data_IF_175153453676
#
_entry.id   IF_175153453676
#
_cell.length_a   1.000
_cell.length_b   1.000
_cell.length_c   1.000
_cell.angle_alpha   90.00
_cell.angle_beta   90.00
_cell.angle_gamma   90.00
#
_symmetry.space_group_name_H-M   'P 1'
#
loop_
_entity.id
_entity.type
_entity.pdbx_description
1 polymer ?
#
# COMPACT_ATOMS: atom_id res chain seq x y z
N UNK A 1 -3.71 -5.54 4.41
CA UNK A 1 -2.32 -5.91 5.21
C UNK A 1 -2.80 -7.22 5.80
N UNK A 2 -4.13 -7.38 6.63
CA UNK A 2 -4.30 -8.56 7.43
C UNK A 2 -3.65 -10.01 7.18
N UNK A 3 -3.93 -10.05 5.60
CA UNK A 3 -3.67 -11.34 5.25
C UNK A 3 -1.97 -11.58 4.75
N UNK A 4 -1.10 -10.61 4.65
CA UNK A 4 0.20 -10.79 4.50
C UNK A 4 0.74 -11.25 6.04
N UNK A 5 0.16 -10.20 6.79
CA UNK A 5 0.63 -10.68 8.53
C UNK A 5 0.64 -12.42 8.53
N UNK A 6 -0.56 -12.62 8.49
CA UNK A 6 -1.01 -14.14 8.37
C UNK A 6 -0.20 -15.58 7.71
N UNK A 7 0.20 -14.15 6.63
CA UNK A 7 0.81 -15.45 5.79
C UNK A 7 2.57 -15.37 6.29
N UNK A 8 2.98 -14.52 6.44
CA UNK A 8 4.14 -14.02 7.14
C UNK A 8 4.53 -15.00 8.59
N UNK A 9 3.13 -15.40 9.55
CA UNK A 9 3.23 -16.20 10.77
C UNK A 9 2.69 -17.63 10.49
N UNK A 10 1.85 -17.69 9.58
CA UNK A 10 1.22 -19.31 9.78
C UNK A 10 1.65 -19.67 8.20
N UNK A 11 1.79 -19.35 7.41
CA UNK A 11 1.24 -19.64 5.88
C UNK A 11 3.10 -20.12 5.17
N UNK A 12 3.73 -20.65 5.85
CA UNK A 12 5.00 -21.63 6.09
C UNK A 12 5.65 -20.88 4.59
N UNK A 13 6.38 -21.50 3.64
CA UNK A 13 7.25 -21.34 2.62
C UNK A 13 6.17 -20.89 1.54
N UNK A 14 6.51 -19.63 1.52
CA UNK A 14 5.60 -18.99 0.10
C UNK A 14 6.97 -17.74 -0.53
N UNK A 15 6.80 -17.89 -1.77
CA UNK A 15 7.88 -16.86 -2.67
C UNK A 15 7.24 -15.40 -3.10
N UNK A 16 6.07 -15.38 -3.13
CA UNK A 16 5.12 -14.42 -3.51
C UNK A 16 3.80 -13.76 -3.31
N UNK A 17 3.55 -13.04 -2.86
CA UNK A 17 2.05 -12.91 -2.21
C UNK A 17 1.55 -11.68 -3.48
N UNK A 18 0.71 -12.67 -3.70
CA UNK A 18 -0.52 -11.43 -5.35
C UNK A 18 -1.61 -11.14 -4.52
N UNK A 19 -2.46 -10.19 -4.23
CA UNK A 19 -3.54 -9.64 -3.87
C UNK A 19 -4.44 -9.45 -5.40
N UNK A 20 -5.77 -10.19 -4.38
CA UNK A 20 -6.67 -10.39 -5.53
C UNK A 20 -7.97 -9.59 -5.05
N UNK A 21 -8.61 -8.71 -5.61
CA UNK A 21 -10.09 -8.97 -5.31
C UNK A 21 -11.30 -9.27 -5.87
N UNK A 22 -12.61 -9.51 -5.31
CA UNK A 22 -13.47 -10.09 -5.92
C UNK A 22 -13.80 -9.95 -7.42
N UNK A 23 -13.41 -8.51 -7.91
CA UNK A 23 -13.33 -8.61 -9.64
C UNK A 23 -12.35 -8.84 -10.12
N UNK A 24 -11.19 -9.23 -9.87
CA UNK A 24 -10.00 -9.83 -10.24
C UNK A 24 -10.41 -11.05 -11.39
N UNK A 25 -9.65 -10.79 -12.35
CA UNK A 25 -9.78 -12.61 -13.40
C UNK A 25 -8.50 -12.65 -14.07
N UNK A 26 -7.98 -13.78 -13.41
CA UNK A 26 -6.73 -14.59 -14.17
C UNK A 26 -6.75 -14.35 -15.73
N UNK A 27 -5.87 -13.94 -16.70
CA UNK A 27 -6.19 -13.91 -17.82
C UNK A 27 -5.13 -14.74 -18.52
N UNK A 28 -4.19 -15.48 -17.22
CA UNK A 28 -2.70 -16.22 -18.09
C UNK A 28 -3.71 -17.62 -16.70
N UNK A 29 -2.71 -18.99 -17.43
CA UNK A 29 -3.03 -20.04 -16.69
C UNK A 29 -2.20 -20.07 -15.42
N UNK A 30 -2.64 -20.93 -14.04
CA UNK A 30 -1.27 -21.42 -13.26
C UNK A 30 0.10 -21.58 -13.78
N UNK A 31 0.07 -22.38 -14.69
CA UNK A 31 1.26 -22.79 -14.61
C UNK A 31 2.18 -22.26 -15.98
N UNK A 32 1.19 -21.39 -16.73
CA UNK A 32 2.36 -20.09 -17.02
C UNK A 32 3.14 -19.15 -16.22
N UNK A 33 1.84 -18.83 -15.47
CA UNK A 33 2.73 -17.63 -14.11
C UNK A 33 4.08 -18.64 -13.58
N UNK A 34 3.48 -19.95 -12.99
CA UNK A 34 4.55 -20.31 -12.22
C UNK A 34 5.43 -20.32 -13.34
N UNK A 35 5.96 -20.94 -14.10
CA UNK A 35 7.00 -21.25 -15.22
C UNK A 35 7.81 -19.69 -15.38
N UNK A 36 6.97 -18.86 -15.48
CA UNK A 36 7.59 -17.50 -15.79
C UNK A 36 7.74 -16.84 -14.45
N UNK A 37 7.34 -17.03 -13.19
CA UNK A 37 7.83 -16.54 -11.96
C UNK A 37 9.42 -17.95 -11.39
N UNK A 38 9.50 -18.98 -12.06
CA UNK A 38 10.55 -19.43 -11.43
C UNK A 38 11.73 -19.31 -12.32
N UNK A 39 11.86 -18.06 -13.25
CA UNK A 39 12.98 -17.87 -13.68
C UNK A 39 13.10 -16.63 -12.89
N UNK A 40 12.79 -15.37 -12.45
CA UNK A 40 12.70 -14.45 -11.83
C UNK A 40 13.55 -14.73 -10.67
N UNK A 41 14.06 -13.46 -9.93
CA UNK A 41 15.13 -13.50 -9.00
C UNK A 41 13.87 -13.17 -7.93
N UNK A 42 14.15 -14.11 -6.56
CA UNK A 42 13.20 -13.85 -5.45
C UNK A 42 13.13 -12.72 -4.69
N UNK A 43 13.86 -11.59 -4.76
CA UNK A 43 14.12 -10.32 -4.24
C UNK A 43 13.66 -9.57 -4.94
N UNK A 44 12.47 -9.33 -6.06
CA UNK A 44 12.04 -8.26 -6.71
C UNK A 44 10.53 -8.40 -6.07
N UNK A 45 10.65 -6.82 -6.72
CA UNK A 45 8.91 -6.79 -6.23
C UNK A 45 7.82 -5.84 -7.35
N UNK A 46 7.01 -6.53 -7.92
CA UNK A 46 6.09 -5.86 -9.10
C UNK A 46 5.38 -5.19 -8.16
N UNK A 47 5.50 -3.59 -8.75
CA UNK A 47 4.30 -2.55 -8.17
C UNK A 47 4.62 -1.79 -9.03
N UNK A 48 3.64 -1.20 -9.47
CA UNK A 48 2.79 -0.48 -10.26
C UNK A 48 2.91 1.04 -9.72
N UNK A 49 3.75 1.82 -10.22
CA UNK A 49 3.94 2.91 -9.29
C UNK A 49 4.52 4.11 -10.36
N UNK A 50 4.07 5.89 -9.89
CA UNK A 50 4.42 6.88 -10.40
C UNK A 50 5.06 7.96 -9.37
N UNK A 51 5.84 8.70 -9.68
CA UNK A 51 6.11 10.05 -8.62
C UNK A 51 5.74 11.18 -9.00
N UNK A 52 5.14 11.44 -10.13
CA UNK A 52 4.09 11.90 -10.63
C UNK A 52 2.79 12.41 -9.85
N UNK A 53 2.64 12.86 -8.96
CA UNK A 53 1.31 12.59 -7.85
C UNK A 53 0.39 13.87 -8.63
N UNK A 54 0.29 15.03 -9.23
CA UNK A 54 -0.33 15.80 -9.39
C UNK A 54 -0.79 16.60 -8.35
N UNK A 55 -2.21 16.28 -8.36
CA UNK A 55 -3.15 17.29 -7.98
C UNK A 55 -3.79 16.07 -6.49
N UNK A 56 -3.20 14.86 -6.57
CA UNK A 56 -3.07 13.82 -5.19
C UNK A 56 -1.94 14.46 -4.14
N UNK A 57 -1.01 15.37 -4.43
CA UNK A 57 -0.32 15.81 -3.54
C UNK A 57 -0.65 16.28 -2.23
N UNK A 58 -1.66 17.78 -3.39
CA UNK A 58 -2.69 18.33 -2.20
C UNK A 58 -3.65 17.64 -1.26
N UNK A 59 -4.06 16.50 -1.97
CA UNK A 59 -5.28 16.03 -1.10
C UNK A 59 -4.76 15.12 -0.34
N UNK A 60 -3.55 14.72 -0.36
CA UNK A 60 -2.85 13.01 0.25
C UNK A 60 -1.47 13.45 1.29
N UNK A 61 -0.82 14.26 0.65
CA UNK A 61 0.68 14.47 1.00
C UNK A 61 0.17 15.60 2.37
N UNK A 62 -0.41 16.42 1.85
CA UNK A 62 -0.55 18.06 2.91
C UNK A 62 -1.11 18.17 4.19
N UNK A 63 -2.76 17.42 3.69
CA UNK A 63 -3.82 17.30 4.89
C UNK A 63 -3.16 17.22 5.99
N UNK A 64 -3.56 17.36 7.35
CA UNK A 64 -3.50 17.07 8.52
C UNK A 64 -4.58 16.55 9.54
N UNK A 65 -4.19 15.48 9.91
CA UNK A 65 -5.31 15.07 11.52
C UNK A 65 -5.02 14.88 12.58
N UNK A 66 -5.81 15.11 13.07
CA UNK A 66 -5.63 15.07 14.36
C UNK A 66 -6.03 13.91 15.35
N UNK A 67 -5.56 12.96 16.62
CA UNK A 67 -5.70 12.07 17.14
C UNK A 67 -6.15 12.71 18.41
N UNK A 68 -7.04 13.04 18.86
CA UNK A 68 -7.47 13.35 20.53
C UNK A 68 -6.57 11.89 21.64
N UNK A 69 -6.73 11.05 20.94
CA UNK A 69 -6.58 9.64 21.73
C UNK A 69 -4.87 9.90 22.17
N UNK A 70 -4.21 10.70 21.20
CA UNK A 70 -2.53 10.62 21.34
C UNK A 70 -2.15 11.53 23.09
N UNK A 71 -3.09 12.96 23.39
CA UNK A 71 -2.97 14.10 24.44
C UNK A 71 -4.17 14.22 25.43
N UNK A 72 -5.19 13.49 25.30
CA UNK A 72 -6.13 13.39 25.82
C UNK A 72 -6.90 12.12 26.29
N UNK A 73 -7.56 12.01 27.82
CA UNK A 73 -7.77 11.18 28.57
C UNK A 73 -8.88 10.59 27.88
N UNK A 74 -10.09 11.56 27.43
CA UNK A 74 -11.13 11.52 27.04
C UNK A 74 -11.05 10.94 25.57
N UNK A 75 -11.77 9.80 25.15
CA UNK A 75 -12.03 8.81 23.55
C UNK A 75 -12.66 9.94 22.56
N UNK A 76 -12.17 10.94 22.02
CA UNK A 76 -13.46 11.48 20.73
C UNK A 76 -12.86 11.05 19.39
N UNK A 77 -13.61 11.19 18.50
CA UNK A 77 -13.03 10.84 16.98
C UNK A 77 -12.19 11.89 16.72
N UNK A 78 -11.03 11.01 15.19
CA UNK A 78 -10.23 11.64 14.61
C UNK A 78 -10.62 12.65 14.16
N UNK A 79 -10.07 14.49 13.45
CA UNK A 79 -10.62 14.65 12.79
C UNK A 79 -9.49 15.67 12.09
N UNK A 80 -10.32 16.30 11.31
CA UNK A 80 -9.24 16.94 10.43
C UNK A 80 -9.33 18.39 10.44
N UNK A 81 -8.03 19.21 9.91
CA UNK A 81 -7.76 20.71 10.11
C UNK A 81 -7.48 21.10 8.75
N UNK A 82 -8.17 22.16 8.89
CA UNK A 82 -8.17 22.97 7.56
C UNK A 82 -6.41 23.64 7.00
N UNK A 83 -5.81 23.68 7.84
CA UNK A 83 -4.26 23.97 7.74
C UNK A 83 -3.23 22.76 7.50
N UNK A 84 -2.82 23.11 6.14
CA UNK A 84 -1.91 22.52 5.48
C UNK A 84 -0.43 22.19 6.07
N UNK A 85 0.33 21.13 5.54
CA UNK A 85 1.53 21.26 6.20
C UNK A 85 2.30 21.12 4.42
N UNK A 86 3.65 21.42 4.85
CA UNK A 86 3.89 21.21 3.34
C UNK A 86 4.50 19.72 3.14
N UNK A 87 4.95 19.69 1.76
CA UNK A 87 5.20 17.81 1.64
C UNK A 87 6.16 17.38 2.05
N UNK A 88 6.66 16.42 2.73
CA UNK A 88 7.60 15.48 3.15
C UNK A 88 8.81 15.63 2.24
N UNK A 89 10.03 16.09 2.69
CA UNK A 89 11.06 16.40 1.55
C UNK A 89 12.07 15.23 2.10
N UNK A 90 12.08 14.35 3.03
CA UNK A 90 12.96 13.43 3.60
C UNK A 90 12.89 12.42 2.31
N UNK A 91 11.80 11.79 1.97
CA UNK A 91 11.84 10.67 1.14
C UNK A 91 10.68 11.16 -0.19
N UNK A 92 11.26 10.33 -1.28
CA UNK A 92 10.07 10.60 -2.27
C UNK A 92 8.40 10.30 -2.60
N UNK A 93 7.68 11.14 -2.72
CA UNK A 93 6.63 10.21 -2.78
C UNK A 93 6.40 9.21 -4.07
N UNK A 94 5.42 8.25 -4.00
CA UNK A 94 4.61 7.37 -5.33
C UNK A 94 3.56 7.21 -5.29
N UNK A 95 2.78 7.14 -5.79
CA UNK A 95 1.04 6.85 -6.05
C UNK A 95 1.36 5.39 -6.51
N UNK A 96 0.54 4.68 -6.64
CA UNK A 96 0.15 3.68 -7.32
C UNK A 96 -1.36 3.77 -7.85
N UNK A 97 -1.86 2.91 -8.09
CA UNK A 97 -3.40 2.12 -8.65
C UNK A 97 -3.05 1.20 -7.19
N UNK A 98 -4.00 0.94 -6.29
CA UNK A 98 -4.34 0.20 -5.75
C UNK A 98 -6.07 -0.60 -6.53
N UNK A 99 -5.59 -1.05 -7.62
CA UNK A 99 -6.65 -2.31 -7.50
C UNK A 99 -6.33 -3.55 -6.78
#
# INVERSE_FOLDING_TARGET
LHAAAILLKEGGDWDWFINLSASDYPLVTQDDLLHTFSYLPRDLNFIDHTSNIGWKEFQRAKPIIIDPGLYSMRKADVFWVTQKRSVPTAFKLFTGKRR
#
